data_IF_895504288563
#
_entry.id   IF_895504288563
#
_cell.length_a   1.000
_cell.length_b   1.000
_cell.length_c   1.000
_cell.angle_alpha   90.00
_cell.angle_beta   90.00
_cell.angle_gamma   90.00
#
_symmetry.space_group_name_H-M   'P 1'
#
loop_
_entity.id
_entity.type
_entity.pdbx_description
1 polymer ?
#
# COMPACT_ATOMS: atom_id res chain seq x y z
N UNK A 1 24.14 1.01 -18.71
CA UNK A 1 22.58 1.57 -18.12
C UNK A 1 21.45 0.74 -18.48
N UNK A 2 20.51 0.52 -17.30
CA UNK A 2 19.56 -0.33 -17.38
C UNK A 2 18.30 0.43 -18.45
N UNK A 3 18.03 0.50 -19.47
CA UNK A 3 16.67 1.65 -19.85
C UNK A 3 16.04 0.29 -19.62
N UNK A 4 15.23 1.50 -18.41
CA UNK A 4 13.69 0.82 -18.39
C UNK A 4 12.67 0.88 -18.95
N UNK A 5 12.25 -0.16 -20.33
CA UNK A 5 11.32 0.42 -21.12
C UNK A 5 10.10 0.32 -19.87
N UNK A 6 9.61 1.63 -19.79
CA UNK A 6 8.15 1.73 -19.35
C UNK A 6 7.12 1.33 -20.53
N UNK A 7 6.76 -0.05 -20.14
CA UNK A 7 5.27 -0.26 -21.26
C UNK A 7 4.63 0.33 -20.65
N UNK A 8 4.00 1.70 -21.28
CA UNK A 8 2.66 2.53 -21.21
C UNK A 8 1.80 1.70 -20.91
N UNK A 9 1.15 1.01 -19.92
CA UNK A 9 -0.31 0.20 -19.68
C UNK A 9 -1.38 1.45 -20.54
N UNK A 10 -1.65 1.61 -21.75
CA UNK A 10 -2.76 2.65 -22.15
C UNK A 10 -4.03 2.08 -21.45
N UNK A 11 -4.30 2.38 -20.25
CA UNK A 11 -5.31 2.01 -19.85
C UNK A 11 -6.37 3.20 -20.60
N UNK A 12 -7.16 2.72 -21.40
CA UNK A 12 -8.35 3.61 -22.03
C UNK A 12 -9.44 4.19 -20.42
N UNK A 13 -9.08 5.38 -19.83
CA UNK A 13 -10.29 5.84 -18.79
C UNK A 13 -11.40 7.18 -20.16
N UNK A 14 -12.35 6.67 -19.02
CA UNK A 14 -13.51 7.46 -19.94
C UNK A 14 -12.89 9.18 -19.35
N UNK A 15 -13.23 10.15 -20.35
CA UNK A 15 -13.06 11.27 -19.82
C UNK A 15 -13.53 12.19 -18.93
N UNK A 16 -15.39 11.42 -18.95
CA UNK A 16 -15.94 11.87 -18.09
C UNK A 16 -15.44 11.30 -16.48
N UNK A 17 -14.94 10.45 -16.33
CA UNK A 17 -14.29 10.37 -14.79
C UNK A 17 -13.02 11.42 -14.61
N UNK A 18 -12.11 11.44 -15.71
CA UNK A 18 -10.85 12.45 -15.10
C UNK A 18 -11.64 13.70 -14.94
N UNK A 19 -12.63 13.85 -15.02
CA UNK A 19 -13.28 15.62 -15.05
C UNK A 19 -13.70 15.95 -13.77
N UNK A 20 -14.25 14.09 -12.93
CA UNK A 20 -14.95 14.17 -12.01
C UNK A 20 -14.25 13.48 -10.55
N UNK A 21 -12.73 13.38 -11.01
CA UNK A 21 -12.02 13.00 -9.53
C UNK A 21 -11.51 14.68 -9.18
N UNK A 22 -11.22 14.34 -8.22
CA UNK A 22 -10.09 15.97 -7.64
C UNK A 22 -8.85 15.46 -7.93
N UNK A 23 -8.44 16.78 -8.70
CA UNK A 23 -7.07 17.14 -8.85
C UNK A 23 -6.02 16.50 -7.50
N UNK A 24 -5.42 15.57 -8.09
CA UNK A 24 -4.04 15.36 -6.93
C UNK A 24 -2.47 15.98 -7.59
N UNK A 25 -2.22 17.01 -6.88
CA UNK A 25 -0.81 16.86 -6.79
C UNK A 25 0.53 16.34 -5.97
N UNK A 26 0.13 15.79 -4.64
CA UNK A 26 0.55 15.28 -4.09
C UNK A 26 -0.27 13.91 -3.34
N UNK A 27 0.87 12.78 -3.04
CA UNK A 27 0.22 12.54 -1.96
C UNK A 27 0.43 12.44 -0.39
N UNK A 28 -0.77 12.55 0.08
CA UNK A 28 -0.93 12.95 1.71
C UNK A 28 0.28 11.36 2.42
N UNK A 29 0.96 12.56 3.78
CA UNK A 29 1.81 11.69 4.14
C UNK A 29 0.68 11.07 5.47
N UNK A 30 0.07 12.01 5.43
CA UNK A 30 -0.91 11.37 6.73
C UNK A 30 -2.40 11.26 6.82
N UNK A 31 -3.23 10.55 6.67
CA UNK A 31 -4.39 10.68 6.76
C UNK A 31 -5.79 9.70 8.26
N UNK A 32 -6.32 10.36 8.54
CA UNK A 32 -6.65 9.94 9.91
C UNK A 32 -8.82 10.24 9.20
N UNK A 33 -8.56 9.74 8.13
CA UNK A 33 -10.00 9.33 8.08
C UNK A 33 -9.88 8.24 7.06
N UNK A 34 -10.81 6.79 6.40
CA UNK A 34 -10.76 6.55 5.13
C UNK A 34 -11.10 7.54 4.31
N UNK A 35 -10.44 7.02 2.85
CA UNK A 35 -10.09 7.41 1.66
C UNK A 35 -11.40 7.60 0.84
N UNK A 36 -12.02 8.57 0.42
CA UNK A 36 -13.49 8.41 -0.97
C UNK A 36 -12.98 7.35 -2.11
N UNK A 37 -13.39 6.43 -2.35
CA UNK A 37 -12.90 6.13 -3.70
C UNK A 37 -12.54 6.94 -5.03
N UNK A 38 -12.82 8.12 -5.14
CA UNK A 38 -12.71 9.26 -6.25
C UNK A 38 -11.09 9.48 -5.36
N UNK A 39 -10.85 9.68 -3.98
CA UNK A 39 -9.59 10.15 -3.83
C UNK A 39 -8.77 8.62 -3.93
N UNK A 40 -8.74 7.58 -4.13
CA UNK A 40 -8.19 6.79 -3.94
C UNK A 40 -7.86 6.31 -5.55
N UNK A 41 -9.17 6.46 -6.36
CA UNK A 41 -9.01 6.54 -8.26
C UNK A 41 -8.05 7.92 -8.66
N UNK A 42 -8.04 8.95 -7.88
CA UNK A 42 -7.14 10.11 -8.18
C UNK A 42 -5.54 9.46 -8.24
N UNK A 43 -5.70 8.81 -6.65
CA UNK A 43 -4.06 8.71 -6.81
C UNK A 43 -3.66 7.66 -7.76
N UNK A 44 -4.05 6.53 -8.16
CA UNK A 44 -3.89 5.30 -8.87
C UNK A 44 -3.58 6.00 -10.53
N UNK A 45 -4.55 6.93 -10.94
CA UNK A 45 -4.38 7.33 -12.56
C UNK A 45 -3.91 8.03 -12.45
N UNK A 46 -3.43 8.88 -11.70
CA UNK A 46 -2.19 10.06 -11.97
C UNK A 46 -0.96 9.99 -11.20
N UNK A 47 -0.91 8.54 -10.76
CA UNK A 47 0.65 7.55 -10.67
C UNK A 47 1.44 7.84 -11.55
N UNK A 48 0.98 7.26 -12.86
CA UNK A 48 2.19 7.72 -14.04
C UNK A 48 3.34 8.92 -13.85
N UNK A 49 2.95 9.93 -13.40
CA UNK A 49 2.57 11.47 -13.27
C UNK A 49 4.06 11.61 -12.34
N UNK A 50 3.61 10.78 -11.29
CA UNK A 50 4.03 11.13 -9.71
C UNK A 50 5.26 9.70 -9.19
N UNK A 51 6.26 9.21 -9.98
CA UNK A 51 6.66 8.20 -9.26
C UNK A 51 7.10 7.86 -8.35
N UNK A 52 7.65 9.19 -8.13
CA UNK A 52 8.13 10.35 -6.51
C UNK A 52 7.29 9.35 -5.27
N UNK A 53 6.20 9.35 -5.67
CA UNK A 53 4.97 8.50 -4.66
C UNK A 53 5.27 7.02 -4.32
N UNK A 54 5.69 6.63 -4.83
CA UNK A 54 6.10 4.87 -4.87
C UNK A 54 7.39 5.29 -3.40
N UNK A 55 7.09 4.45 -2.59
CA UNK A 55 8.14 3.77 -1.57
C UNK A 55 8.57 2.82 -1.90
N UNK A 56 9.84 2.73 -2.36
CA UNK A 56 10.88 1.41 -2.64
C UNK A 56 11.30 0.44 -1.65
N UNK A 57 11.27 0.93 -0.62
CA UNK A 57 11.40 0.24 0.89
C UNK A 57 10.30 0.01 2.03
N UNK A 58 10.07 -1.20 2.09
CA UNK A 58 8.80 -0.80 3.34
C UNK A 58 9.18 0.22 4.94
N UNK A 59 8.47 0.76 5.19
CA UNK A 59 8.73 1.66 6.53
C UNK A 59 8.86 0.85 7.67
N UNK A 60 9.23 0.80 8.32
CA UNK A 60 9.24 0.60 10.06
C UNK A 60 8.11 0.87 11.09
N UNK A 61 7.43 0.51 11.34
CA UNK A 61 6.27 1.15 12.18
C UNK A 61 5.85 2.49 11.62
N UNK A 62 5.61 2.32 10.53
CA UNK A 62 4.69 4.34 10.39
C UNK A 62 3.60 4.35 11.27
N UNK A 63 3.62 5.76 11.32
CA UNK A 63 2.42 6.25 12.08
C UNK A 63 1.01 5.95 11.88
N UNK A 64 0.50 6.09 12.95
CA UNK A 64 -1.11 5.68 12.29
C UNK A 64 -1.39 6.99 11.70
N UNK A 65 -2.33 6.65 10.54
CA UNK A 65 -2.93 7.56 9.54
C UNK A 65 -1.37 7.38 8.23
N UNK A 66 -0.52 6.86 8.34
CA UNK A 66 0.10 7.24 7.61
C UNK A 66 -0.37 6.99 5.73
N UNK A 67 0.23 7.16 5.06
CA UNK A 67 -0.47 7.22 3.85
C UNK A 67 1.44 6.68 2.82
N UNK A 68 0.72 5.59 2.50
CA UNK A 68 2.06 4.62 1.89
C UNK A 68 1.89 4.08 0.46
N UNK A 69 2.52 4.11 -0.14
CA UNK A 69 2.29 3.39 -1.77
C UNK A 69 3.39 2.51 -2.01
N UNK A 70 3.58 1.26 -2.37
CA UNK A 70 3.78 -0.13 -2.52
C UNK A 70 3.83 -0.19 -4.24
N UNK A 71 4.29 -0.95 -4.91
CA UNK A 71 4.95 -1.84 -5.97
C UNK A 71 4.99 -2.90 -5.27
N UNK A 72 3.95 -3.73 -5.02
CA UNK A 72 3.87 -4.98 -4.36
C UNK A 72 4.60 -6.41 -4.76
N UNK A 73 4.82 -6.11 -6.23
CA UNK A 73 5.88 -6.89 -6.83
C UNK A 73 7.60 -6.65 -6.22
N UNK A 74 7.76 -5.30 -6.29
CA UNK A 74 9.04 -4.79 -5.72
C UNK A 74 8.98 -4.81 -4.34
N UNK A 75 7.99 -4.62 -3.87
CA UNK A 75 8.56 -4.20 -1.93
C UNK A 75 7.93 -5.47 -1.19
N UNK A 76 8.61 -6.02 -0.38
CA UNK A 76 7.72 -6.42 0.60
C UNK A 76 7.11 -6.09 1.90
N UNK A 77 6.32 -5.18 1.83
CA UNK A 77 5.63 -4.28 2.64
C UNK A 77 5.47 -4.81 4.27
N UNK A 78 5.43 -6.10 3.91
CA UNK A 78 4.92 -6.73 5.77
C UNK A 78 6.16 -7.04 6.51
N UNK A 79 7.98 -6.46 6.14
CA UNK A 79 8.67 -6.20 6.10
C UNK A 79 8.30 -4.57 7.69
N UNK A 80 7.84 -4.37 8.08
CA UNK A 80 7.46 -2.92 8.56
C UNK A 80 7.42 -2.81 10.00
N UNK A 81 7.98 -4.58 10.51
CA UNK A 81 7.96 -4.39 11.80
C UNK A 81 6.43 -4.47 12.92
N UNK A 82 4.98 -4.80 12.11
CA UNK A 82 4.09 -5.19 12.47
C UNK A 82 4.08 -7.15 12.94
N UNK A 83 3.26 -7.33 13.90
CA UNK A 83 2.99 -8.64 13.71
C UNK A 83 1.38 -8.64 12.90
N UNK A 84 1.81 -9.05 11.42
CA UNK A 84 0.52 -9.90 10.25
C UNK A 84 -0.07 -10.63 11.19
N UNK A 85 -1.65 -10.54 10.90
CA UNK A 85 -2.60 -12.18 11.92
C UNK A 85 -2.24 -12.58 10.82
N UNK A 86 -2.45 -14.02 10.73
CA UNK A 86 -2.43 -15.07 10.00
C UNK A 86 -4.04 -15.54 9.80
N UNK A 87 -4.51 -16.47 8.57
CA UNK A 87 -5.48 -16.60 8.70
C UNK A 87 -5.81 -18.66 9.41
N UNK A 88 -6.62 -19.31 9.67
CA UNK A 88 -6.97 -20.54 10.55
C UNK A 88 -5.45 -21.30 10.32
N UNK A 89 -5.17 -21.56 8.79
CA UNK A 89 -4.44 -22.28 8.70
C UNK A 89 -2.88 -22.04 8.88
N UNK A 90 -2.71 -21.03 9.11
CA UNK A 90 -1.72 -20.55 9.60
C UNK A 90 -0.46 -20.20 8.40
N UNK A 91 -0.96 -20.25 7.26
CA UNK A 91 -0.17 -19.74 5.81
C UNK A 91 -0.08 -18.73 5.18
N UNK A 92 -1.43 -18.24 4.95
CA UNK A 92 -1.55 -16.71 4.66
C UNK A 92 -2.03 -15.68 5.57
N UNK A 93 -1.73 -14.40 5.40
CA UNK A 93 -1.88 -13.62 6.06
C UNK A 93 -3.10 -12.86 5.60
N UNK A 94 -4.34 -12.44 6.91
CA UNK A 94 -5.35 -11.80 7.03
C UNK A 94 -5.39 -10.81 6.10
N UNK A 95 -5.33 -10.28 4.99
CA UNK A 95 -5.83 -9.20 4.55
C UNK A 95 -7.51 -8.88 4.24
N UNK A 96 -7.94 -7.70 3.76
CA UNK A 96 -8.98 -7.40 3.50
C UNK A 96 -9.09 -7.01 1.99
N UNK A 97 -9.82 -7.40 1.08
CA UNK A 97 -9.94 -6.98 -0.35
C UNK A 97 -10.83 -6.40 -0.45
N UNK A 98 -10.84 -4.83 -1.22
CA UNK A 98 -11.82 -4.28 -1.47
C UNK A 98 -12.20 -4.29 -3.32
N UNK A 99 -12.80 -3.98 -3.77
CA UNK A 99 -13.02 -3.17 -5.07
C UNK A 99 -13.82 -1.90 -5.16
N UNK A 100 -12.86 -1.29 -6.17
CA UNK A 100 -13.51 0.18 -5.95
C UNK A 100 -14.60 -0.01 -7.01
N UNK A 101 -15.43 1.07 -6.48
CA UNK A 101 -16.77 1.76 -7.56
C UNK A 101 -16.33 3.10 -7.65
N UNK A 102 -16.08 3.31 -8.89
CA UNK A 102 -15.99 4.79 -8.86
C UNK A 102 -17.53 5.15 -9.78
N UNK A 103 -18.15 6.24 -9.54
CA UNK A 103 -19.62 6.54 -10.00
C UNK A 103 -19.28 6.82 -11.59
N UNK A 104 -19.31 6.16 -12.65
CA UNK A 104 -19.02 6.35 -13.85
C UNK A 104 -20.34 5.80 -14.53
N UNK A 105 -20.97 5.86 -15.87
CA UNK A 105 -21.88 5.26 -16.54
C UNK A 105 -21.13 3.88 -16.87
N UNK A 106 -19.73 3.61 -17.38
CA UNK A 106 -19.59 2.56 -17.13
C UNK A 106 -18.50 1.78 -16.16
N UNK A 107 -18.88 0.60 -15.13
CA UNK A 107 -17.90 -0.05 -14.13
C UNK A 107 -16.82 -0.40 -14.53
N UNK A 108 -16.03 0.40 -14.28
CA UNK A 108 -14.53 0.13 -14.24
C UNK A 108 -14.39 -0.61 -13.07
N UNK A 109 -13.77 -1.27 -12.62
CA UNK A 109 -13.13 -2.11 -11.27
C UNK A 109 -11.80 -2.01 -11.01
N UNK A 110 -10.89 -1.96 -10.09
CA UNK A 110 -9.86 -2.06 -9.91
C UNK A 110 -9.73 -2.86 -8.44
N UNK A 111 -8.64 -3.68 -7.67
CA UNK A 111 -8.68 -3.60 -6.75
C UNK A 111 -8.09 -3.29 -6.14
N UNK A 112 -8.40 -3.26 -4.95
CA UNK A 112 -7.68 -2.33 -3.82
C UNK A 112 -7.17 -3.43 -2.70
N UNK A 113 -6.40 -3.23 -1.66
CA UNK A 113 -6.11 -4.09 -0.94
C UNK A 113 -5.92 -3.25 0.57
N UNK A 114 -6.61 -3.94 2.15
CA UNK A 114 -6.61 -3.26 2.84
C UNK A 114 -6.06 -4.20 3.70
N UNK A 115 -5.03 -3.83 4.48
CA UNK A 115 -4.40 -5.01 5.39
C UNK A 115 -4.98 -4.23 7.13
N UNK A 116 -5.05 -4.94 8.39
CA UNK A 116 -5.04 -4.75 9.30
C UNK A 116 -4.10 -5.41 9.74
N UNK A 117 -2.96 -4.28 10.37
CA UNK A 117 -2.08 -5.04 11.39
C UNK A 117 -2.62 -5.25 12.68
N UNK A 118 -2.31 -6.24 13.47
CA UNK A 118 -2.73 -6.56 15.08
C UNK A 118 -2.35 -6.19 16.25
N UNK A 119 -1.14 -5.57 16.23
CA UNK A 119 -0.09 -5.29 17.03
C UNK A 119 1.31 -4.91 16.61
N UNK A 120 2.05 -3.99 16.97
CA UNK A 120 3.32 -4.07 17.13
C UNK A 120 4.18 -4.83 17.00
N UNK A 121 4.73 -5.73 16.87
CA UNK A 121 5.82 -6.68 17.50
C UNK A 121 6.56 -5.85 18.32
N UNK A 122 6.90 -6.40 19.57
CA UNK A 122 7.98 -6.51 20.43
C UNK A 122 9.12 -5.62 19.82
N UNK A 123 9.62 -4.73 20.25
CA UNK A 123 11.30 -4.47 19.56
C UNK A 123 12.38 -5.64 20.49
N UNK A 124 12.66 -6.64 19.50
CA UNK A 124 13.57 -7.38 20.22
C UNK A 124 15.09 -6.53 20.98
N UNK A 125 15.17 -6.32 21.99
CA UNK A 125 16.10 -5.46 22.39
C UNK A 125 17.36 -6.57 22.60
N UNK A 126 18.38 -6.17 21.48
CA UNK A 126 19.58 -6.00 21.37
C UNK A 126 20.55 -6.27 22.34
N UNK A 127 20.21 -6.86 23.94
CA UNK A 127 21.25 -7.59 24.61
C UNK A 127 21.63 -9.26 24.45
N UNK A 128 22.37 -9.55 23.86
CA UNK A 128 22.78 -10.07 24.03
C UNK A 128 23.60 -11.60 25.23
N UNK A 129 22.20 -12.20 25.50
CA UNK A 129 22.93 -13.03 27.02
C UNK A 129 23.15 -14.29 26.34
N UNK A 130 24.71 -14.11 25.75
CA UNK A 130 25.10 -15.63 26.09
C UNK A 130 24.21 -16.85 27.14
N UNK A 131 23.98 -17.53 26.28
CA UNK A 131 23.52 -18.76 27.55
C UNK A 131 24.67 -19.44 27.47
N UNK A 132 25.65 -19.35 29.43
CA UNK A 132 26.41 -20.55 29.51
C UNK A 132 25.83 -22.20 29.45
N UNK A 133 26.29 -22.71 28.65
CA UNK A 133 26.14 -24.00 28.82
C UNK A 133 25.77 -24.64 30.20
N UNK A 134 24.91 -25.70 30.61
CA UNK A 134 25.13 -26.20 31.35
C UNK A 134 26.43 -27.59 31.44
N UNK A 135 27.68 -28.15 32.08
CA UNK A 135 27.98 -28.97 32.53
C UNK A 135 27.42 -29.93 33.04
#
# INVERSE_FOLDING_TARGET
>A
MHETTHTHLKIYLPKKLLECLPKCSSLPKERHRWNTNEEIAAYLITFEKHEEWLTTSPKTRPQNGSMILYNRKKVKYRKDGYCWKKRKDGKTTREDHMKLKVQTHTHTQTHTKHTHAHTQCPVESSTGRKRLGRA
#
